data_IF_507831925979
#
_entry.id   IF_507831925979
#
_cell.length_a   1.000
_cell.length_b   1.000
_cell.length_c   1.000
_cell.angle_alpha   90.00
_cell.angle_beta   90.00
_cell.angle_gamma   90.00
#
_symmetry.space_group_name_H-M   'P 1'
#
loop_
_entity.id
_entity.type
_entity.pdbx_description
1 polymer ?
#
# COMPACT_ATOMS: atom_id res chain seq x y z
N UNK A 1 -26.59 21.91 9.41
CA UNK A 1 -25.30 23.04 9.43
C UNK A 1 -25.18 22.70 7.70
N UNK A 2 -25.46 20.99 7.14
CA UNK A 2 -25.19 21.53 5.45
C UNK A 2 -26.26 22.22 4.78
N UNK A 3 -27.24 22.42 5.03
CA UNK A 3 -28.18 23.11 4.41
C UNK A 3 -27.86 24.78 4.15
N UNK A 4 -27.13 25.24 4.97
CA UNK A 4 -26.99 26.41 5.33
C UNK A 4 -24.88 26.52 4.23
N UNK A 5 -24.65 25.79 4.52
CA UNK A 5 -23.53 25.70 3.17
C UNK A 5 -23.83 25.66 1.99
N UNK A 6 -24.91 24.58 1.48
CA UNK A 6 -25.08 24.24 0.41
C UNK A 6 -25.92 25.77 -0.38
N UNK A 7 -26.77 25.97 0.43
CA UNK A 7 -27.26 28.10 0.03
C UNK A 7 -26.07 28.84 -0.38
N UNK A 8 -25.42 28.72 0.64
CA UNK A 8 -23.92 30.20 0.05
C UNK A 8 -22.94 29.28 -0.60
N UNK A 9 -22.72 27.98 -1.20
CA UNK A 9 -22.70 27.86 -2.28
C UNK A 9 -22.87 27.87 -3.76
N UNK A 10 -24.24 27.65 -3.58
CA UNK A 10 -25.18 28.19 -5.16
C UNK A 10 -25.11 29.16 -4.60
N UNK A 11 -25.35 30.59 -4.15
CA UNK A 11 -25.34 31.69 -4.15
C UNK A 11 -23.86 32.03 -4.94
N UNK A 12 -22.71 31.44 -4.00
CA UNK A 12 -21.38 31.65 -4.76
C UNK A 12 -21.08 31.55 -6.21
N UNK A 13 -21.61 30.02 -6.56
CA UNK A 13 -21.87 29.79 -7.95
C UNK A 13 -22.64 30.72 -8.96
N UNK A 14 -23.68 31.53 -8.40
CA UNK A 14 -24.57 32.50 -9.00
C UNK A 14 -23.70 33.64 -9.49
N UNK A 15 -23.04 33.73 -8.14
CA UNK A 15 -21.75 35.09 -8.43
C UNK A 15 -21.04 34.78 -9.61
N UNK A 16 -20.16 33.93 -9.54
CA UNK A 16 -19.11 33.55 -9.96
C UNK A 16 -19.55 33.53 -11.87
N UNK A 17 -20.88 32.97 -11.66
CA UNK A 17 -20.99 32.64 -13.64
C UNK A 17 -21.33 34.14 -13.82
N UNK A 18 -21.43 35.68 -12.98
CA UNK A 18 -22.11 36.60 -12.76
C UNK A 18 -20.74 37.47 -13.47
N UNK A 19 -19.77 37.03 -12.73
CA UNK A 19 -18.06 37.71 -12.92
C UNK A 19 -17.78 36.97 -14.18
N UNK A 20 -17.98 36.07 -14.23
CA UNK A 20 -17.58 35.40 -15.55
C UNK A 20 -17.97 36.26 -17.13
N UNK A 21 -19.56 36.69 -16.94
CA UNK A 21 -20.14 37.18 -17.77
C UNK A 21 -19.33 38.55 -18.21
N UNK A 22 -19.08 39.24 -16.81
CA UNK A 22 -18.54 40.54 -17.17
C UNK A 22 -17.37 41.00 -17.29
N UNK A 23 -16.52 39.82 -17.66
CA UNK A 23 -14.84 39.38 -18.06
C UNK A 23 -14.17 39.52 -16.97
N UNK A 24 -14.62 39.24 -15.98
CA UNK A 24 -13.54 39.41 -14.45
C UNK A 24 -12.18 38.37 -14.56
N UNK A 25 -11.16 39.12 -15.14
CA UNK A 25 -10.00 37.90 -15.08
C UNK A 25 -10.09 36.76 -14.04
N UNK A 26 -9.89 37.01 -13.06
CA UNK A 26 -9.94 36.35 -11.87
C UNK A 26 -10.53 34.87 -11.59
N UNK A 27 -12.22 35.71 -12.13
CA UNK A 27 -13.02 34.44 -11.81
C UNK A 27 -13.29 33.59 -13.63
N UNK A 28 -12.55 33.95 -14.26
CA UNK A 28 -12.78 33.26 -15.37
C UNK A 28 -11.19 31.88 -15.08
N UNK A 29 -10.35 32.25 -14.76
CA UNK A 29 -9.17 31.88 -14.39
C UNK A 29 -9.49 30.62 -13.51
N UNK A 30 -10.15 31.20 -12.45
CA UNK A 30 -10.65 30.25 -11.06
C UNK A 30 -11.25 29.09 -12.03
N UNK A 31 -12.23 29.67 -12.99
CA UNK A 31 -13.10 28.87 -13.50
C UNK A 31 -12.30 27.45 -13.89
N UNK A 32 -11.62 28.30 -14.87
CA UNK A 32 -10.60 27.36 -15.84
C UNK A 32 -9.68 26.11 -14.81
N UNK A 33 -9.09 26.71 -14.37
CA UNK A 33 -8.48 25.96 -12.92
C UNK A 33 -9.21 25.10 -12.23
N UNK A 34 -10.59 24.68 -11.63
CA UNK A 34 -11.33 24.33 -11.33
C UNK A 34 -12.14 22.69 -12.23
N UNK A 35 -12.31 23.53 -13.49
CA UNK A 35 -13.41 22.65 -14.44
C UNK A 35 -12.54 22.21 -15.80
N UNK A 36 -11.49 22.65 -16.04
CA UNK A 36 -10.65 22.26 -17.41
C UNK A 36 -9.10 21.48 -16.42
N UNK A 37 -8.76 20.48 -16.91
CA UNK A 37 -7.68 19.46 -16.05
C UNK A 37 -6.94 20.00 -16.73
N UNK A 38 -6.49 20.92 -18.55
CA UNK A 38 -5.23 21.30 -19.07
C UNK A 38 -5.09 22.27 -17.68
N UNK A 39 -5.63 23.05 -17.19
CA UNK A 39 -5.72 24.51 -16.38
C UNK A 39 -5.38 24.48 -14.73
N UNK A 40 -5.84 22.77 -14.57
CA UNK A 40 -5.81 22.28 -12.89
C UNK A 40 -3.71 22.41 -12.35
N UNK A 41 -4.50 22.77 -10.98
CA UNK A 41 -3.05 22.76 -10.29
C UNK A 41 -2.16 21.97 -10.14
N UNK A 42 -1.62 21.92 -10.59
CA UNK A 42 -0.10 20.61 -10.46
C UNK A 42 0.78 20.96 -9.59
N UNK A 43 0.39 19.70 -8.89
CA UNK A 43 1.20 19.61 -7.22
C UNK A 43 2.08 18.96 -7.95
N UNK A 44 3.30 19.43 -8.00
CA UNK A 44 4.71 18.39 -8.03
C UNK A 44 5.01 17.90 -6.50
N UNK A 45 5.32 16.90 -6.66
CA UNK A 45 5.11 15.85 -5.46
C UNK A 45 6.85 15.51 -5.45
N UNK A 46 7.98 16.22 -4.97
CA UNK A 46 8.93 15.69 -4.62
C UNK A 46 9.13 15.14 -2.99
N UNK A 47 9.59 13.91 -3.21
CA UNK A 47 9.95 13.43 -2.18
C UNK A 47 10.38 11.62 -2.79
N UNK A 48 11.42 11.24 -1.34
CA UNK A 48 11.97 10.09 -1.82
C UNK A 48 11.08 8.60 -1.20
N UNK A 49 10.75 7.97 -2.40
CA UNK A 49 9.60 7.18 -1.99
C UNK A 49 10.74 5.94 -1.66
N UNK A 50 10.43 5.90 -0.31
CA UNK A 50 11.60 4.71 0.45
C UNK A 50 10.29 3.08 0.43
N UNK A 51 10.81 2.34 -0.52
CA UNK A 51 9.79 1.41 -0.26
C UNK A 51 10.05 0.46 0.94
N UNK A 52 9.02 0.39 1.72
CA UNK A 52 9.24 -0.57 3.30
C UNK A 52 9.58 -1.64 2.60
N UNK A 53 9.18 -2.25 1.88
CA UNK A 53 9.30 -3.54 1.20
C UNK A 53 10.85 -4.23 1.07
N UNK A 54 11.84 -3.57 0.93
CA UNK A 54 13.17 -3.64 1.13
C UNK A 54 13.65 -3.31 2.69
N UNK A 55 12.47 -3.52 3.62
CA UNK A 55 13.26 -3.29 4.89
C UNK A 55 13.66 -5.42 5.25
N UNK A 56 14.90 -5.08 5.72
CA UNK A 56 15.38 -6.80 6.41
C UNK A 56 14.41 -7.11 7.45
N UNK A 57 13.64 -8.29 7.58
CA UNK A 57 13.10 -8.86 8.69
C UNK A 57 13.73 -8.62 10.04
N UNK A 58 13.52 -7.51 11.46
CA UNK A 58 14.13 -7.77 12.39
C UNK A 58 14.19 -9.21 12.87
N UNK A 59 15.18 -9.30 13.79
CA UNK A 59 15.49 -10.92 14.30
C UNK A 59 14.00 -11.11 15.31
N UNK A 60 13.23 -10.15 16.14
CA UNK A 60 12.38 -10.62 16.86
C UNK A 60 11.18 -11.08 15.43
N UNK A 61 11.11 -10.54 14.22
CA UNK A 61 9.96 -10.75 13.27
C UNK A 61 10.55 -12.09 12.83
N UNK A 62 11.52 -12.32 12.55
CA UNK A 62 12.15 -13.54 12.25
C UNK A 62 11.74 -15.07 12.91
N UNK A 63 11.75 -14.81 14.38
CA UNK A 63 11.39 -15.33 15.70
C UNK A 63 10.04 -16.00 15.08
N UNK A 64 9.42 -14.55 15.19
CA UNK A 64 7.93 -15.02 15.33
C UNK A 64 7.09 -15.63 13.90
N UNK A 65 7.79 -15.13 12.82
CA UNK A 65 7.33 -16.31 11.40
C UNK A 65 7.43 -17.92 11.36
N UNK A 66 8.97 -18.16 12.29
CA UNK A 66 9.41 -19.15 12.70
C UNK A 66 8.19 -19.80 13.42
N UNK A 67 7.89 -19.52 14.58
CA UNK A 67 7.21 -20.12 15.79
C UNK A 67 5.33 -20.50 15.07
N UNK A 68 5.56 -19.38 14.15
CA UNK A 68 3.97 -19.44 13.43
C UNK A 68 4.07 -20.55 12.50
N UNK A 69 4.86 -20.35 11.78
CA UNK A 69 5.19 -21.60 10.56
C UNK A 69 5.06 -23.13 11.63
N UNK A 70 5.95 -23.31 12.33
CA UNK A 70 5.98 -24.47 12.93
C UNK A 70 4.80 -24.86 13.98
N UNK A 71 3.74 -23.73 14.46
CA UNK A 71 2.47 -24.22 14.92
C UNK A 71 1.37 -24.49 13.67
N UNK A 72 2.09 -24.03 12.48
CA UNK A 72 0.85 -24.18 11.06
C UNK A 72 1.23 -25.67 10.33
N UNK A 73 2.67 -25.87 10.56
CA UNK A 73 2.91 -27.30 9.77
C UNK A 73 3.36 -27.89 10.70
N UNK A 74 2.52 -28.70 11.75
CA UNK A 74 3.24 -29.76 12.88
C UNK A 74 3.95 -30.62 12.34
N UNK A 75 5.11 -31.05 12.03
CA UNK A 75 5.51 -32.05 11.84
C UNK A 75 5.65 -33.63 12.64
N UNK A 76 4.83 -34.17 12.12
CA UNK A 76 4.12 -35.61 12.91
C UNK A 76 5.50 -36.26 13.44
N UNK A 77 6.29 -36.06 14.64
CA UNK A 77 7.26 -36.61 14.92
C UNK A 77 6.64 -37.99 15.96
N UNK A 78 6.91 -39.17 14.87
CA UNK A 78 6.55 -40.72 15.21
C UNK A 78 7.45 -41.22 16.49
N UNK A 79 6.63 -40.92 17.55
CA UNK A 79 7.42 -42.00 18.55
C UNK A 79 7.57 -43.27 18.18
N UNK A 80 9.24 -43.82 18.16
CA UNK A 80 9.45 -45.59 18.13
C UNK A 80 10.47 -45.43 18.39
N UNK A 81 10.99 -45.35 19.61
CA UNK A 81 12.20 -46.25 20.28
C UNK A 81 12.19 -47.56 19.71
N UNK A 82 12.77 -48.48 19.17
CA UNK A 82 13.42 -49.72 18.72
C UNK A 82 14.44 -50.40 17.90
N UNK A 83 15.34 -51.09 18.96
CA UNK A 83 16.57 -51.35 18.84
C UNK A 83 16.42 -52.61 18.00
N UNK A 84 17.06 -52.31 16.48
CA UNK A 84 17.81 -53.99 16.22
C UNK A 84 19.11 -53.65 14.76
N UNK A 85 19.78 -54.00 15.49
CA UNK A 85 21.28 -54.48 14.44
C UNK A 85 21.16 -54.83 13.45
N UNK A 86 21.69 -54.86 11.99
CA UNK A 86 22.03 -55.45 11.22
C UNK A 86 23.38 -54.76 10.66
N UNK A 87 24.53 -55.27 11.06
CA UNK A 87 25.54 -54.87 9.82
C UNK A 87 25.42 -55.63 8.66
N UNK A 88 25.57 -55.28 7.48
CA UNK A 88 26.23 -55.80 6.53
C UNK A 88 26.18 -54.89 5.97
N UNK A 89 28.28 -55.32 5.24
CA UNK A 89 28.88 -54.63 4.15
C UNK A 89 28.23 -54.30 2.71
N UNK A 90 28.25 -54.00 2.43
CA UNK A 90 29.30 -53.84 0.48
C UNK A 90 29.95 -52.77 0.51
N UNK A 91 30.93 -51.97 0.19
CA UNK A 91 31.51 -51.47 -0.87
C UNK A 91 31.20 -52.14 -2.19
N UNK A 92 30.86 -51.26 -3.54
CA UNK A 92 30.98 -51.16 -4.51
C UNK A 92 31.15 -50.08 -5.41
N UNK A 93 32.13 -49.73 -5.65
CA UNK A 93 33.11 -48.30 -6.94
C UNK A 93 32.25 -48.71 -7.97
N UNK A 94 31.29 -47.56 -8.60
CA UNK A 94 31.66 -47.61 -10.39
C UNK A 94 31.93 -45.94 -10.67
N UNK A 95 33.07 -45.97 -10.84
CA UNK A 95 33.24 -44.77 -11.89
C UNK A 95 32.57 -43.95 -12.82
#
# INVERSE_FOLDING_TARGET
MKEGVDFVCDMSEGQLLSLIRDKNFPAIHLWLRKHHPRYADKVEISGRIEHKEMRELSAEEKELIEKSLRLAFPREEENGDAQASLKDNNNYDHA
#
